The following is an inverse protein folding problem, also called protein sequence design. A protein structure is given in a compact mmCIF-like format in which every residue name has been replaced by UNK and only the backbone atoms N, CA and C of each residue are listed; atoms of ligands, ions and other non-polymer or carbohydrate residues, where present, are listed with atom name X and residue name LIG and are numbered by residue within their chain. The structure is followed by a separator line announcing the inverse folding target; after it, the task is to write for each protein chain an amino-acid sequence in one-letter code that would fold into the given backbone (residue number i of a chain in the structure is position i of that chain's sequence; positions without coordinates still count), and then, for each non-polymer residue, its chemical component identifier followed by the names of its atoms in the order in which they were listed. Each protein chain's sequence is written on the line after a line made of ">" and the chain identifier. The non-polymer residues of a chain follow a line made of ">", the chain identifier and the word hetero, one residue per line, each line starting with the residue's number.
data_IF_981148411488
#
_entry.id   IF_981148411488
#
_cell.length_a   1.000
_cell.length_b   1.000
_cell.length_c   1.000
_cell.angle_alpha   90.00
_cell.angle_beta   90.00
_cell.angle_gamma   90.00
#
_symmetry.space_group_name_H-M   'P 1'
#
loop_
_entity.id
_entity.type
_entity.pdbx_description
1 polymer ?
#
# COMPACT_ATOMS: atom_id res chain seq x y z
N UNK A 1 -25.01 69.50 28.93
CA UNK A 1 -26.53 69.10 28.94
C UNK A 1 -27.39 70.84 28.62
N UNK A 2 -28.31 71.21 27.86
CA UNK A 2 -29.03 72.02 27.45
C UNK A 2 -30.51 71.76 27.97
N UNK A 3 -31.02 72.44 28.72
CA UNK A 3 -32.43 72.07 29.10
C UNK A 3 -33.26 71.78 28.35
N UNK A 4 -34.36 70.77 28.37
CA UNK A 4 -35.85 70.65 27.78
C UNK A 4 -35.60 69.77 26.90
N UNK A 5 -34.88 68.54 26.39
CA UNK A 5 -35.00 67.23 25.63
C UNK A 5 -34.65 66.37 26.15
N UNK A 6 -35.24 65.19 26.22
CA UNK A 6 -34.91 63.68 26.44
C UNK A 6 -33.43 63.63 26.47
N UNK A 7 -32.81 63.14 27.37
CA UNK A 7 -31.24 62.75 27.43
C UNK A 7 -31.31 61.16 26.53
N UNK A 8 -30.79 61.77 25.63
CA UNK A 8 -30.29 60.44 24.65
C UNK A 8 -29.06 59.75 24.89
N UNK A 9 -28.38 58.60 25.49
CA UNK A 9 -27.48 58.05 26.51
C UNK A 9 -26.57 58.24 24.70
N UNK A 10 -25.60 58.95 25.30
CA UNK A 10 -24.49 58.82 24.12
C UNK A 10 -23.47 57.84 24.38
N UNK A 11 -23.10 56.93 23.46
CA UNK A 11 -22.45 56.09 24.13
C UNK A 11 -20.58 56.40 23.34
N UNK A 12 -19.47 56.43 24.42
CA UNK A 12 -17.94 56.66 23.82
C UNK A 12 -17.59 55.07 23.43
N UNK A 13 -17.65 55.10 22.09
CA UNK A 13 -17.57 53.25 21.25
C UNK A 13 -15.81 53.38 21.15
N UNK A 14 -15.18 54.15 20.95
CA UNK A 14 -14.04 54.01 20.99
C UNK A 14 -13.16 53.45 22.50
N UNK A 15 -13.93 54.49 23.56
CA UNK A 15 -13.48 54.06 24.42
C UNK A 15 -13.56 52.60 25.33
N UNK A 16 -15.08 52.32 24.70
CA UNK A 16 -15.82 50.99 25.27
C UNK A 16 -14.68 49.97 24.62
N UNK A 17 -14.11 50.43 23.06
CA UNK A 17 -13.43 49.11 22.41
C UNK A 17 -11.99 49.15 23.21
N UNK A 18 -11.64 50.12 23.44
CA UNK A 18 -10.08 50.44 24.09
C UNK A 18 -10.66 49.51 25.70
N UNK A 19 -11.14 49.65 26.75
CA UNK A 19 -11.72 48.99 27.57
C UNK A 19 -11.89 47.34 27.24
N UNK A 20 -12.62 47.03 26.55
CA UNK A 20 -12.71 45.70 25.87
C UNK A 20 -11.28 45.37 25.48
N UNK A 21 -10.63 45.74 24.47
CA UNK A 21 -9.36 45.01 24.52
C UNK A 21 -8.25 45.02 24.94
N UNK A 22 -8.01 46.21 25.99
CA UNK A 22 -7.21 46.23 27.34
C UNK A 22 -7.61 44.76 28.03
N UNK A 23 -8.67 44.79 28.34
CA UNK A 23 -9.30 43.86 29.23
C UNK A 23 -9.18 42.77 29.00
N UNK A 24 -9.33 41.88 27.67
CA UNK A 24 -10.25 41.06 27.21
C UNK A 24 -9.09 40.43 26.09
N UNK A 25 -8.49 40.97 25.30
CA UNK A 25 -8.18 40.45 24.07
C UNK A 25 -6.00 40.90 23.96
N UNK A 26 -6.14 41.86 24.82
CA UNK A 26 -4.40 42.14 25.13
C UNK A 26 -3.43 40.77 25.60
N UNK A 27 -2.39 40.26 25.53
CA UNK A 27 -1.89 39.55 26.48
C UNK A 27 -2.40 37.79 25.53
N UNK A 28 -3.28 38.18 25.01
CA UNK A 28 -3.72 36.49 24.40
C UNK A 28 -3.09 35.46 24.04
N UNK A 29 -3.07 34.10 23.54
CA UNK A 29 -1.99 33.70 22.78
C UNK A 29 -2.23 33.63 21.55
N UNK A 30 -2.07 33.71 20.31
CA UNK A 30 -2.85 33.10 19.09
C UNK A 30 -2.72 31.51 19.11
N UNK A 31 -3.80 31.25 19.35
CA UNK A 31 -4.21 30.01 19.27
C UNK A 31 -3.67 28.99 18.50
N UNK A 32 -2.32 28.04 18.13
CA UNK A 32 -1.99 27.21 16.68
C UNK A 32 -2.90 25.74 16.81
N UNK A 33 -2.91 25.13 15.86
CA UNK A 33 -3.11 23.92 15.62
C UNK A 33 -2.43 22.79 16.08
N UNK A 34 -1.17 23.01 16.74
CA UNK A 34 -0.55 22.48 17.15
C UNK A 34 -0.36 21.46 18.43
N UNK A 35 -0.52 19.83 19.01
CA UNK A 35 -1.19 19.61 20.30
C UNK A 35 -2.51 19.43 20.64
N UNK A 36 -3.10 19.80 19.24
CA UNK A 36 -4.76 19.97 19.38
C UNK A 36 -4.90 17.62 20.09
N UNK A 37 -5.34 17.46 21.05
CA UNK A 37 -5.79 15.83 21.11
C UNK A 37 -6.42 15.26 20.03
N UNK A 38 -5.77 14.40 19.41
CA UNK A 38 -6.49 14.38 18.07
C UNK A 38 -6.47 12.29 18.39
N UNK A 39 -7.87 12.14 18.44
CA UNK A 39 -8.14 10.48 18.71
C UNK A 39 -7.70 9.54 17.33
N UNK A 40 -5.89 9.52 17.41
CA UNK A 40 -5.45 8.34 15.81
C UNK A 40 -5.91 7.55 16.33
N UNK A 41 -6.68 6.68 15.23
CA UNK A 41 -6.89 5.19 14.79
C UNK A 41 -5.57 4.48 14.34
N UNK A 42 -4.46 3.89 15.53
CA UNK A 42 -3.33 3.49 14.68
C UNK A 42 -3.11 2.71 14.23
N UNK A 43 -4.18 1.93 14.40
CA UNK A 43 -4.79 -0.38 13.44
C UNK A 43 -5.00 0.43 11.74
N UNK A 44 -4.87 1.68 11.21
CA UNK A 44 -5.18 2.00 10.10
C UNK A 44 -3.75 2.76 9.82
N UNK A 45 -2.64 2.94 10.07
CA UNK A 45 -1.44 3.01 9.56
C UNK A 45 -1.40 2.19 7.67
N UNK A 46 -2.11 2.96 7.16
CA UNK A 46 -1.87 2.73 5.68
C UNK A 46 -0.87 2.33 5.12
N UNK A 47 -0.38 1.27 4.38
CA UNK A 47 1.06 0.85 4.30
C UNK A 47 1.34 1.90 3.23
N UNK A 48 0.45 2.73 2.46
CA UNK A 48 0.80 3.71 1.88
C UNK A 48 1.50 4.30 2.40
N UNK A 49 0.98 5.19 3.50
CA UNK A 49 1.81 6.23 4.41
C UNK A 49 3.06 5.68 5.08
N UNK A 50 3.29 4.51 5.06
CA UNK A 50 4.95 3.60 5.29
C UNK A 50 5.52 3.64 4.74
N UNK A 51 4.80 3.24 3.29
CA UNK A 51 6.21 3.59 2.39
C UNK A 51 6.11 4.99 1.83
N UNK A 52 5.30 5.67 1.67
CA UNK A 52 6.10 7.65 1.70
C UNK A 52 7.25 7.45 2.64
N UNK A 53 6.97 7.47 3.96
CA UNK A 53 7.66 7.78 5.42
C UNK A 53 8.85 6.99 4.68
N UNK A 54 9.23 5.78 4.33
CA UNK A 54 10.37 5.07 4.03
C UNK A 54 10.62 6.12 2.85
N UNK A 55 10.29 5.81 1.39
CA UNK A 55 10.78 6.54 0.39
C UNK A 55 11.13 8.32 0.70
N UNK A 56 10.69 8.62 1.87
CA UNK A 56 11.01 9.82 2.28
C UNK A 56 12.69 9.85 2.77
N UNK A 57 13.14 9.09 3.62
CA UNK A 57 14.37 8.55 4.05
C UNK A 57 15.22 7.56 3.80
N UNK A 58 14.52 6.62 3.03
CA UNK A 58 15.23 5.63 2.14
C UNK A 58 15.22 5.32 0.87
N UNK A 59 16.48 5.34 0.06
CA UNK A 59 15.80 5.05 -1.46
C UNK A 59 15.42 3.71 -1.38
N UNK A 60 14.57 3.48 -2.17
CA UNK A 60 14.01 2.35 -2.72
C UNK A 60 13.76 1.68 -4.06
N UNK A 61 14.35 0.61 -4.35
CA UNK A 61 14.50 0.09 -5.34
C UNK A 61 13.90 -1.31 -5.72
N UNK A 62 13.34 -1.63 -7.09
CA UNK A 62 12.96 -3.07 -7.49
C UNK A 62 13.58 -4.24 -7.18
N UNK A 63 13.20 -5.33 -6.59
CA UNK A 63 14.03 -6.32 -6.54
C UNK A 63 14.57 -7.01 -8.22
N UNK A 64 15.74 -7.63 -8.38
CA UNK A 64 16.10 -7.98 -9.45
C UNK A 64 15.50 -9.25 -10.01
N UNK A 65 14.86 -9.50 -10.93
CA UNK A 65 14.19 -10.67 -11.20
C UNK A 65 14.78 -11.99 -10.81
N UNK A 66 16.37 -12.08 -10.95
CA UNK A 66 16.42 -12.76 -10.76
C UNK A 66 16.61 -13.21 -8.86
N UNK A 67 16.14 -12.47 -8.13
CA UNK A 67 16.04 -12.34 -6.82
C UNK A 67 14.59 -12.90 -6.38
N UNK A 68 13.74 -12.39 -7.26
CA UNK A 68 12.32 -12.77 -7.78
C UNK A 68 12.12 -13.80 -7.65
N UNK A 69 12.96 -14.72 -8.64
CA UNK A 69 12.91 -16.44 -9.87
C UNK A 69 13.19 -17.29 -7.61
N UNK A 70 14.43 -16.60 -7.25
CA UNK A 70 15.01 -17.59 -6.05
C UNK A 70 14.05 -17.23 -5.29
N UNK A 71 13.75 -16.12 -4.88
CA UNK A 71 13.23 -16.36 -3.36
C UNK A 71 11.46 -16.95 -3.74
N UNK A 72 11.24 -16.85 -4.99
CA UNK A 72 10.07 -17.85 -5.03
C UNK A 72 10.08 -19.10 -5.09
N UNK A 73 11.15 -20.03 -5.25
CA UNK A 73 11.72 -21.24 -4.76
C UNK A 73 12.13 -21.01 -3.43
N UNK A 74 12.23 -20.42 -2.14
CA UNK A 74 12.35 -20.70 -0.91
C UNK A 74 11.65 -20.64 -0.19
N UNK A 75 10.41 -20.04 -0.63
CA UNK A 75 9.08 -19.85 0.47
C UNK A 75 7.83 -21.18 -0.37
N UNK A 76 8.53 -22.42 0.45
CA UNK A 76 8.61 -23.74 0.45
C UNK A 76 6.40 -23.99 1.05
N UNK A 77 6.52 -23.44 1.93
CA UNK A 77 5.04 -23.03 2.48
C UNK A 77 4.42 -22.03 3.06
N UNK A 78 3.24 -22.09 3.36
CA UNK A 78 2.56 -20.71 3.86
C UNK A 78 3.21 -20.29 4.54
N UNK A 79 3.26 -20.71 5.83
CA UNK A 79 3.55 -20.50 7.29
C UNK A 79 5.30 -19.59 6.94
N UNK A 80 6.20 -20.57 6.28
CA UNK A 80 7.55 -19.64 5.83
C UNK A 80 7.42 -18.01 5.43
N UNK A 81 5.94 -17.92 4.48
CA UNK A 81 6.08 -16.42 3.98
C UNK A 81 5.47 -16.14 4.91
N UNK A 82 4.09 -16.28 5.78
CA UNK A 82 4.11 -15.25 6.80
C UNK A 82 4.84 -15.02 7.86
N UNK A 83 5.71 -15.79 8.03
CA UNK A 83 6.92 -15.68 9.21
C UNK A 83 7.83 -14.66 8.11
N UNK A 84 7.90 -14.71 7.04
CA UNK A 84 8.73 -13.91 6.36
C UNK A 84 8.15 -12.41 6.14
N UNK A 85 6.85 -12.43 6.05
CA UNK A 85 6.31 -11.27 5.75
C UNK A 85 6.16 -10.46 7.38
N UNK A 86 6.04 -11.55 8.03
CA UNK A 86 5.93 -10.43 9.20
C UNK A 86 7.24 -9.90 9.64
N UNK A 87 8.56 -10.67 9.71
CA UNK A 87 9.80 -10.29 9.67
C UNK A 87 9.79 -8.46 8.98
N UNK A 88 9.48 -8.54 7.58
CA UNK A 88 9.58 -7.34 6.47
C UNK A 88 8.92 -6.68 7.19
N UNK A 89 7.21 -6.55 7.72
CA UNK A 89 6.52 -5.66 8.09
C UNK A 89 6.75 -4.98 9.19
N UNK A 90 7.56 -5.65 10.44
CA UNK A 90 8.36 -5.27 11.49
C UNK A 90 9.63 -4.17 10.69
N UNK A 91 10.03 -4.53 9.81
CA UNK A 91 11.43 -4.08 9.73
C UNK A 91 10.76 -2.17 8.33
N UNK A 92 9.62 -2.87 8.08
CA UNK A 92 9.55 -1.68 7.67
C UNK A 92 8.49 -0.62 8.80
N UNK A 93 7.85 -0.66 9.71
CA UNK A 93 7.26 0.15 10.85
C UNK A 93 8.73 0.74 11.47
N UNK A 94 9.85 0.12 11.30
CA UNK A 94 10.80 0.93 12.27
C UNK A 94 11.84 1.74 11.29
N UNK A 95 12.12 1.35 9.89
CA UNK A 95 12.59 2.14 8.45
C UNK A 95 11.89 3.45 8.45
N UNK A 96 10.46 3.25 8.40
CA UNK A 96 9.26 4.69 8.41
C UNK A 96 9.64 5.54 9.67
N UNK A 97 10.29 5.04 10.70
CA UNK A 97 10.25 6.23 11.60
C UNK A 97 12.01 6.59 11.47
N UNK A 98 13.00 5.78 11.15
CA UNK A 98 14.42 6.01 11.46
C UNK A 98 15.18 6.05 10.28
N UNK A 99 14.77 5.74 9.04
CA UNK A 99 14.89 5.13 7.74
C UNK A 99 16.72 4.21 7.85
N UNK A 100 17.37 4.22 7.20
CA UNK A 100 18.57 3.25 6.98
C UNK A 100 19.31 3.52 6.04
N UNK A 101 20.44 2.42 6.20
CA UNK A 101 21.35 2.94 4.47
C UNK A 101 21.05 1.73 3.70
N UNK A 102 21.07 2.33 2.74
CA UNK A 102 19.87 1.75 1.32
C UNK A 102 20.84 0.42 1.27
N UNK A 103 21.97 0.04 1.39
CA UNK A 103 22.87 -1.02 0.79
C UNK A 103 23.09 -1.78 2.23
N UNK A 104 22.57 -1.34 3.32
CA UNK A 104 22.77 -2.51 4.24
C UNK A 104 22.11 -4.04 4.32
N UNK A 105 22.77 -4.98 4.40
CA UNK A 105 21.79 -6.26 4.23
C UNK A 105 20.56 -6.48 4.96
N UNK A 106 19.21 -7.11 4.79
CA UNK A 106 18.23 -7.23 5.10
C UNK A 106 18.45 -7.78 6.59
N UNK A 107 19.26 -8.64 6.43
CA UNK A 107 19.34 -9.92 8.09
C UNK A 107 20.20 -8.80 8.43
N UNK A 108 21.23 -8.15 8.52
CA UNK A 108 22.01 -7.43 9.39
C UNK A 108 21.06 -6.35 10.08
N UNK A 109 20.42 -6.06 9.59
CA UNK A 109 19.45 -4.72 10.41
C UNK A 109 18.32 -5.61 11.20
N UNK A 110 17.89 -6.44 10.73
CA UNK A 110 16.76 -7.60 11.34
C UNK A 110 17.75 -8.23 12.85
N UNK A 111 18.94 -8.77 12.88
CA UNK A 111 19.95 -9.41 13.95
C UNK A 111 20.58 -8.03 14.77
N UNK A 112 20.98 -7.16 14.08
CA UNK A 112 22.13 -6.24 14.85
C UNK A 112 20.89 -5.11 15.19
N UNK A 113 20.17 -4.66 14.50
CA UNK A 113 19.68 -3.73 14.91
C UNK A 113 18.11 -3.65 15.77
N UNK A 114 17.27 -4.62 15.29
CA UNK A 114 16.13 -5.32 15.50
C UNK A 114 15.90 -5.87 16.91
N UNK A 115 17.50 -6.73 16.95
CA UNK A 115 17.90 -7.49 17.81
C UNK A 115 16.66 -8.52 17.71
N UNK A 116 16.26 -9.12 16.81
CA UNK A 116 15.55 -10.14 16.18
C UNK A 116 15.92 -11.51 16.06
N UNK A 117 17.18 -12.07 16.42
CA UNK A 117 17.99 -13.02 15.70
C UNK A 117 17.35 -14.49 16.42
N UNK A 118 16.76 -14.78 17.46
CA UNK A 118 16.48 -15.59 18.16
C UNK A 118 14.75 -15.47 18.12
N UNK A 119 14.15 -14.99 17.16
CA UNK A 119 12.55 -15.18 16.90
C UNK A 119 12.64 -15.48 15.64
N UNK A 120 13.50 -15.52 14.56
CA UNK A 120 13.75 -15.88 13.38
C UNK A 120 14.21 -17.62 12.92
N UNK A 121 13.45 -18.45 12.16
CA UNK A 121 13.88 -19.78 11.67
C UNK A 121 15.12 -19.12 10.50
N UNK A 122 16.17 -19.93 11.04
CA UNK A 122 17.29 -19.79 10.14
C UNK A 122 17.47 -19.95 8.54
N UNK A 123 16.30 -20.62 8.14
CA UNK A 123 15.80 -20.95 6.59
C UNK A 123 15.18 -19.85 6.21
N UNK A 124 14.67 -19.04 6.95
CA UNK A 124 13.93 -17.43 7.13
C UNK A 124 15.13 -16.45 6.43
N UNK A 125 15.73 -16.35 7.11
CA UNK A 125 17.09 -15.46 7.62
C UNK A 125 17.86 -15.86 6.30
N UNK A 126 17.84 -16.59 5.36
CA UNK A 126 18.57 -17.53 4.70
C UNK A 126 18.01 -16.86 3.27
N UNK A 127 16.90 -16.87 3.51
CA UNK A 127 15.76 -16.46 2.18
C UNK A 127 16.46 -14.63 2.27
N UNK A 128 16.03 -13.90 2.99
CA UNK A 128 16.05 -12.69 3.35
C UNK A 128 17.32 -12.38 2.88
N UNK A 129 18.61 -12.80 3.33
CA UNK A 129 20.31 -12.38 3.33
C UNK A 129 20.58 -12.10 1.87
N UNK A 130 19.30 -12.66 0.22
CA UNK A 130 19.80 -11.82 -0.45
C UNK A 130 19.32 -9.91 -0.71
N UNK A 131 18.68 -9.77 -0.30
CA UNK A 131 18.05 -8.55 0.07
C UNK A 131 18.95 -7.15 0.90
N UNK A 132 18.70 -6.40 0.58
CA UNK A 132 19.44 -5.04 1.25
C UNK A 132 18.07 -4.14 1.99
N UNK A 133 18.40 -2.88 2.52
CA UNK A 133 16.80 -1.71 3.23
C UNK A 133 16.64 -1.51 1.56
N UNK A 134 16.91 -1.12 1.14
CA UNK A 134 16.50 -0.58 -0.72
C UNK A 134 15.52 -1.21 -0.93
N UNK A 135 15.28 -2.53 -0.82
CA UNK A 135 14.41 -3.54 -1.48
C UNK A 135 13.14 -3.91 -0.82
N UNK A 136 12.96 -3.24 0.80
CA UNK A 136 12.44 -3.80 1.73
C UNK A 136 10.43 -3.15 1.26
N UNK A 137 10.48 -2.50 0.46
CA UNK A 137 8.92 -2.43 -0.32
C UNK A 137 8.78 -3.20 -1.17
N UNK A 138 9.61 -3.64 -2.11
CA UNK A 138 9.10 -4.50 -3.56
C UNK A 138 9.04 -5.86 -2.43
N UNK A 139 10.07 -6.28 -1.58
CA UNK A 139 10.26 -7.80 -1.30
C UNK A 139 8.68 -7.66 -0.55
N UNK A 140 8.01 -6.51 0.36
CA UNK A 140 6.81 -6.91 0.93
C UNK A 140 5.70 -7.06 0.10
N UNK A 141 5.81 -6.55 -1.24
CA UNK A 141 4.97 -6.38 -2.08
C UNK A 141 5.26 -8.00 -2.91
N UNK A 142 6.49 -8.32 -2.74
CA UNK A 142 6.55 -10.49 -3.22
C UNK A 142 6.27 -10.88 -2.43
N UNK A 143 6.04 -10.69 -0.59
CA UNK A 143 5.85 -12.07 0.30
C UNK A 143 4.16 -11.91 0.36
N UNK A 144 3.63 -10.47 0.26
CA UNK A 144 2.14 -10.64 0.23
C UNK A 144 1.34 -11.31 -1.00
N UNK A 145 2.25 -10.82 -1.99
CA UNK A 145 1.60 -11.84 -3.43
C UNK A 145 1.68 -13.68 -3.00
N UNK A 146 2.80 -13.76 -2.85
CA UNK A 146 3.25 -14.78 -2.46
C UNK A 146 1.67 -15.93 -1.57
N UNK A 147 1.68 -14.97 -0.43
CA UNK A 147 0.86 -15.15 0.76
C UNK A 147 -0.19 -15.53 0.28
N UNK A 148 -1.04 -14.62 -0.98
CA UNK A 148 -2.14 -14.57 -1.72
C UNK A 148 -2.58 -15.89 -2.48
N UNK A 149 -1.24 -16.19 -3.19
CA UNK A 149 -1.16 -17.77 -3.43
C UNK A 149 -0.83 -18.74 -3.26
N UNK A 150 -0.62 -18.47 -2.19
CA UNK A 150 -0.45 -19.97 -1.02
C UNK A 150 -2.51 -19.93 -0.66
N UNK A 151 -3.01 -18.96 -0.14
CA UNK A 151 -4.28 -19.21 0.22
C UNK A 151 -4.89 -19.50 -0.77
N UNK A 152 -4.67 -18.95 -1.90
CA UNK A 152 -5.89 -19.52 -3.00
C UNK A 152 -5.45 -21.47 -3.35
N UNK A 153 -4.10 -21.91 -3.40
CA UNK A 153 -3.55 -23.05 -3.20
C UNK A 153 -4.54 -23.49 -1.82
N UNK A 154 -4.02 -23.08 -0.88
CA UNK A 154 -5.12 -23.89 0.20
C UNK A 154 -6.87 -24.03 0.06
N UNK A 155 -7.15 -23.55 -0.90
CA UNK A 155 -8.42 -23.18 -1.26
C UNK A 155 -9.37 -22.58 -0.01
N UNK A 156 -8.90 -21.07 0.17
CA UNK A 156 -9.18 -20.02 0.88
C UNK A 156 -8.76 -18.83 -0.03
N UNK A 157 -9.82 -17.58 -0.11
CA UNK A 157 -10.11 -16.88 -0.67
C UNK A 157 -9.65 -16.14 -0.15
N UNK A 158 -7.67 -15.23 -0.18
CA UNK A 158 -7.07 -13.95 -0.07
C UNK A 158 -7.63 -12.59 0.06
N UNK A 159 -9.08 -12.54 -0.98
CA UNK A 159 -9.89 -11.12 -1.02
C UNK A 159 -10.73 -11.46 -0.41
N UNK A 160 -10.89 -12.41 0.75
CA UNK A 160 -12.07 -12.15 1.39
C UNK A 160 -13.06 -10.94 1.88
N UNK A 161 -12.00 -10.29 2.60
CA UNK A 161 -12.24 -8.79 2.71
C UNK A 161 -12.83 -7.19 1.57
N UNK A 162 -12.30 -7.68 0.63
CA UNK A 162 -12.75 -6.86 -0.74
C UNK A 162 -14.22 -6.89 -1.20
N UNK A 163 -14.86 -5.81 -1.92
CA UNK A 163 -16.58 -5.80 -2.16
C UNK A 163 -16.88 -6.60 -3.29
N UNK A 164 -17.57 -7.59 -3.16
CA UNK A 164 -18.41 -8.34 -4.81
C UNK A 164 -18.30 -7.60 -5.29
N UNK A 165 -18.54 -6.51 -5.75
CA UNK A 165 -18.37 -5.68 -6.85
C UNK A 165 -17.05 -5.76 -7.85
N UNK A 166 -15.94 -5.67 -7.13
CA UNK A 166 -14.60 -6.29 -7.69
C UNK A 166 -14.50 -7.69 -7.91
N UNK A 167 -15.60 -9.03 -7.58
CA UNK A 167 -15.21 -9.98 -7.71
C UNK A 167 -16.56 -10.65 -8.31
N UNK A 168 -16.38 -9.56 -10.08
CA UNK A 168 -17.76 -10.28 -10.79
C UNK A 168 -16.69 -11.15 -11.82
N UNK A 169 -17.15 -12.46 -12.63
CA UNK A 169 -16.95 -13.27 -13.02
C UNK A 169 -16.17 -12.79 -14.60
N UNK A 170 -15.94 -12.88 -14.72
CA UNK A 170 -15.15 -12.98 -16.41
C UNK A 170 -16.27 -14.09 -17.13
N UNK A 171 -16.88 -13.05 -18.25
CA UNK A 171 -17.25 -13.87 -19.61
C UNK A 171 -16.14 -14.60 -20.21
N UNK A 172 -16.85 -15.61 -21.04
CA UNK A 172 -15.75 -16.99 -21.55
C UNK A 172 -14.66 -16.13 -22.65
N UNK A 173 -15.27 -15.31 -22.79
CA UNK A 173 -14.54 -14.78 -24.00
C UNK A 173 -13.88 -13.75 -23.64
N UNK A 174 -13.80 -13.32 -22.54
CA UNK A 174 -12.74 -12.25 -21.88
C UNK A 174 -11.84 -13.30 -21.02
N UNK A 175 -12.40 -14.27 -20.73
CA UNK A 175 -11.21 -15.34 -19.61
C UNK A 175 -10.57 -15.66 -20.69
N UNK A 176 -10.75 -16.04 -22.52
CA UNK A 176 -9.97 -16.68 -23.53
C UNK A 176 -9.08 -15.39 -23.99
N UNK A 177 -9.33 -14.40 -23.99
CA UNK A 177 -8.47 -13.16 -24.40
C UNK A 177 -7.49 -13.05 -23.07
N UNK A 178 -8.01 -13.15 -22.11
CA UNK A 178 -6.62 -12.62 -20.87
C UNK A 178 -5.91 -13.57 -20.94
N UNK A 179 -6.78 -15.59 -21.02
CA UNK A 179 -5.52 -15.98 -21.03
C UNK A 179 -3.80 -16.35 -22.16
N UNK A 180 -4.83 -15.51 -23.23
CA UNK A 180 -3.58 -16.07 -24.58
C UNK A 180 -2.71 -14.29 -24.06
N UNK A 181 -3.55 -13.41 -23.64
CA UNK A 181 -2.44 -11.96 -23.22
C UNK A 181 -1.87 -12.99 -22.09
N UNK A 182 -1.35 -13.57 -21.10
CA UNK A 182 -0.93 -13.95 -20.13
C UNK A 182 0.31 -14.94 -20.58
N UNK A 183 -0.15 -15.86 -21.03
CA UNK A 183 0.82 -16.69 -22.19
C UNK A 183 2.20 -16.10 -22.48
N UNK A 184 1.65 -15.07 -22.97
CA UNK A 184 2.96 -13.52 -23.92
C UNK A 184 3.56 -12.83 -22.85
N UNK A 185 3.13 -13.05 -21.65
CA UNK A 185 3.42 -11.81 -20.61
C UNK A 185 4.13 -11.61 -19.51
N UNK A 186 4.69 -11.61 -18.68
CA UNK A 186 5.48 -11.22 -17.14
C UNK A 186 4.34 -11.75 -16.44
N UNK A 187 3.73 -12.90 -15.71
CA UNK A 187 2.61 -13.13 -15.04
C UNK A 187 3.09 -12.69 -13.73
N UNK A 188 4.63 -12.04 -13.91
CA UNK A 188 5.31 -12.45 -11.96
C UNK A 188 4.67 -10.84 -11.67
N UNK A 189 5.41 -9.82 -12.27
CA UNK A 189 5.20 -8.35 -12.53
C UNK A 189 3.75 -8.49 -12.14
N UNK A 190 2.93 -8.80 -13.20
CA UNK A 190 1.33 -8.58 -13.31
C UNK A 190 0.79 -8.74 -11.81
N UNK A 191 1.33 -9.72 -11.41
CA UNK A 191 0.46 -10.91 -10.43
C UNK A 191 1.02 -9.33 -9.45
N UNK A 192 1.94 -8.91 -9.36
CA UNK A 192 2.46 -8.18 -8.26
C UNK A 192 1.79 -6.85 -7.84
N UNK A 193 1.67 -6.17 -9.09
CA UNK A 193 0.96 -5.20 -9.18
C UNK A 193 -0.74 -5.17 -8.84
N UNK A 194 -1.04 -5.98 -9.80
CA UNK A 194 -2.60 -6.06 -8.90
C UNK A 194 -2.91 -6.24 -7.72
N UNK A 195 -1.55 -7.50 -7.27
CA UNK A 195 -2.20 -7.93 -5.66
C UNK A 195 -1.79 -6.55 -4.99
N UNK A 196 -0.94 -5.81 -5.32
CA UNK A 196 -0.68 -4.83 -4.12
C UNK A 196 -1.32 -3.74 -4.59
N UNK A 197 -2.09 -3.07 -5.80
CA UNK A 197 -3.46 -2.44 -5.80
C UNK A 197 -4.83 -3.02 -4.70
N UNK A 198 -5.18 -3.55 -4.87
CA UNK A 198 -6.09 -4.76 -4.23
C UNK A 198 -5.73 -4.84 -2.85
N UNK A 199 -5.23 -4.79 -2.41
CA UNK A 199 -4.47 -4.97 -1.05
C UNK A 199 -4.90 -3.15 -0.11
N UNK A 200 -3.82 -2.60 -0.81
CA UNK A 200 -3.75 -1.12 -1.01
C UNK A 200 -5.01 -0.40 -0.65
N UNK A 201 -5.53 -0.50 -2.05
CA UNK A 201 -6.71 0.63 -2.61
C UNK A 201 -7.79 -0.15 -2.12
N UNK A 202 -8.57 -1.27 -2.04
CA UNK A 202 -10.08 -2.26 -1.90
C UNK A 202 -10.26 -2.51 -1.11
N UNK A 203 -9.17 -2.73 0.17
CA UNK A 203 -9.96 -3.34 1.09
C UNK A 203 -10.77 -2.46 2.13
N UNK A 204 -10.11 -0.67 1.72
CA UNK A 204 -10.74 0.83 2.48
C UNK A 204 -11.96 0.24 1.99
N UNK A 205 -12.93 0.52 3.64
CA UNK A 205 -14.54 0.97 3.63
C UNK A 205 -14.99 1.74 2.35
N UNK A 206 -14.25 2.91 2.25
CA UNK A 206 -14.63 3.57 0.98
C UNK A 206 -14.23 3.41 -0.08
N UNK A 207 -13.40 2.45 -0.36
CA UNK A 207 -13.20 1.67 -1.76
C UNK A 207 -13.79 2.21 -2.68
N UNK A 208 -15.49 1.71 -3.12
CA UNK A 208 -16.38 2.45 -3.88
C UNK A 208 -16.29 3.46 -3.71
N UNK A 209 -16.05 4.49 -3.14
CA UNK A 209 -16.27 5.89 -3.70
C UNK A 209 -14.86 6.27 -4.48
N UNK A 210 -13.82 5.82 -4.07
CA UNK A 210 -12.67 6.04 -4.69
C UNK A 210 -12.69 5.20 -5.94
N UNK A 211 -12.51 4.18 -6.03
CA UNK A 211 -12.55 2.91 -7.24
C UNK A 211 -13.97 2.43 -8.04
N UNK A 212 -14.81 3.20 -8.58
CA UNK A 212 -15.45 2.40 -9.46
C UNK A 212 -15.46 1.32 -10.02
N UNK A 213 -15.67 0.22 -10.12
CA UNK A 213 -15.94 -1.17 -10.21
C UNK A 213 -16.07 -1.33 -12.24
N UNK A 214 -17.23 -0.14 -12.51
CA UNK A 214 -17.41 0.19 -13.79
C UNK A 214 -16.18 0.52 -14.48
N UNK A 215 -14.88 1.02 -14.23
CA UNK A 215 -13.90 2.00 -14.63
C UNK A 215 -12.90 0.77 -15.34
N UNK A 216 -12.17 0.98 -16.57
CA UNK A 216 -11.06 0.11 -16.82
C UNK A 216 -10.02 -0.27 -16.14
N UNK A 217 -9.43 -1.50 -16.23
CA UNK A 217 -8.49 -1.84 -15.23
C UNK A 217 -7.22 -1.27 -15.66
N UNK A 218 -7.35 -1.63 -17.18
CA UNK A 218 -5.58 -0.69 -17.33
C UNK A 218 -5.47 0.60 -17.13
N UNK A 219 -6.69 1.29 -17.42
CA UNK A 219 -6.63 3.25 -16.67
C UNK A 219 -6.60 3.68 -15.60
N UNK A 220 -6.91 2.33 -14.59
CA UNK A 220 -7.21 2.59 -13.57
C UNK A 220 -5.77 2.34 -12.60
N UNK A 221 -4.81 1.00 -13.28
CA UNK A 221 -3.92 1.00 -12.41
C UNK A 221 -2.06 1.67 -13.29
N UNK A 222 -2.67 1.93 -14.40
CA UNK A 222 -1.57 2.93 -14.60
C UNK A 222 -1.32 4.17 -14.16
N UNK A 223 -2.26 4.75 -13.61
CA UNK A 223 -2.07 6.26 -13.02
C UNK A 223 -1.14 5.75 -11.53
N UNK A 224 -1.72 4.40 -11.07
CA UNK A 224 -1.55 4.54 -9.61
C UNK A 224 -0.42 4.02 -9.80
N UNK A 225 0.20 3.35 -10.78
CA UNK A 225 1.89 2.71 -11.23
C UNK A 225 2.97 4.12 -10.78
N UNK A 226 2.07 5.00 -11.87
CA UNK A 226 3.19 6.44 -11.99
C UNK A 226 2.86 7.05 -11.11
N UNK A 227 2.14 6.95 -9.80
CA UNK A 227 1.86 7.86 -8.67
C UNK A 227 2.92 7.79 -7.96
N UNK A 228 3.21 5.91 -8.28
CA UNK A 228 4.91 5.43 -7.26
C UNK A 228 6.50 6.28 -7.66
N UNK A 229 6.05 6.85 -8.41
CA UNK A 229 7.14 7.28 -8.97
C UNK A 229 7.83 6.37 -10.13
N UNK A 230 7.55 5.23 -10.69
CA UNK A 230 7.78 4.39 -11.68
C UNK A 230 7.08 4.16 -12.77
N UNK A 231 7.66 3.86 -13.57
CA UNK A 231 6.85 3.58 -14.74
C UNK A 231 5.99 2.48 -15.06
N UNK A 232 4.56 2.72 -16.05
CA UNK A 232 3.71 1.03 -15.68
C UNK A 232 4.90 0.24 -16.43
N UNK A 233 5.24 -1.19 -16.38
CA UNK A 233 5.36 -1.90 -16.95
C UNK A 233 4.77 -2.44 -18.04
N UNK A 234 5.31 -3.06 -19.10
CA UNK A 234 4.43 -3.80 -20.56
C UNK A 234 3.32 -4.11 -20.05
N UNK A 235 3.12 -5.32 -19.05
CA UNK A 235 2.13 -6.16 -18.58
C UNK A 235 1.02 -5.61 -18.31
N UNK A 236 1.16 -4.30 -17.63
CA UNK A 236 -0.01 -3.20 -17.69
C UNK A 236 -0.76 -2.46 -18.68
N UNK A 237 0.56 -1.95 -19.30
CA UNK A 237 0.42 -1.30 -20.62
C UNK A 237 -0.64 -1.91 -21.63
N UNK A 238 0.14 -3.27 -22.08
CA UNK A 238 -0.81 -4.03 -22.74
C UNK A 238 -2.08 -5.34 -22.24
N UNK A 239 -2.45 -4.17 -21.17
CA UNK A 239 -3.54 -4.87 -20.55
C UNK A 239 -4.78 -5.13 -21.87
N UNK A 240 -6.03 -5.71 -21.98
CA UNK A 240 -6.81 -5.51 -22.64
C UNK A 240 -7.42 -4.22 -22.11
N UNK A 241 -8.43 -3.54 -22.92
CA UNK A 241 -8.70 -2.33 -22.44
C UNK A 241 -11.07 -2.76 -21.89
N UNK A 242 -11.05 -3.55 -22.34
CA UNK A 242 -12.42 -4.11 -22.06
C UNK A 242 -12.67 -4.31 -20.72
N UNK A 243 -11.52 -4.75 -20.01
CA UNK A 243 -11.74 -5.52 -18.80
C UNK A 243 -11.71 -4.61 -18.08
N UNK A 244 -12.67 -4.90 -16.78
CA UNK A 244 -13.31 -3.73 -16.07
C UNK A 244 -12.40 -4.23 -14.52
N UNK A 245 -12.53 -3.27 -13.76
CA UNK A 245 -12.06 -3.16 -12.56
C UNK A 245 -13.18 -4.18 -11.52
N UNK A 246 -14.16 -4.18 -12.14
CA UNK A 246 -15.34 -5.29 -11.41
C UNK A 246 -14.74 -6.73 -11.49
N UNK A 247 -13.59 -7.25 -12.38
CA UNK A 247 -13.41 -8.04 -13.09
C UNK A 247 -11.93 -8.71 -11.95
N UNK A 248 -11.35 -7.25 -11.25
CA UNK A 248 -9.85 -7.68 -10.92
C UNK A 248 -9.47 -8.93 -10.17
N UNK A 249 -9.79 -9.39 -9.07
CA UNK A 249 -9.99 -10.51 -8.41
C UNK A 249 -10.29 -11.97 -9.53
N UNK A 250 -10.85 -11.92 -10.16
CA UNK A 250 -11.06 -12.98 -11.29
C UNK A 250 -10.00 -13.10 -12.32
N UNK A 251 -9.45 -12.11 -12.85
CA UNK A 251 -8.28 -11.78 -13.51
C UNK A 251 -7.05 -12.04 -12.69
N UNK A 252 -7.01 -11.96 -11.26
CA UNK A 252 -5.53 -11.97 -10.65
C UNK A 252 -5.86 -13.73 -10.46
N UNK A 253 -6.35 -14.25 -10.09
CA UNK A 253 -6.93 -15.73 -10.01
C UNK A 253 -6.49 -16.25 -11.28
N UNK A 254 -7.35 -15.97 -12.47
CA UNK A 254 -6.45 -16.31 -14.03
C UNK A 254 -5.18 -16.43 -13.70
N UNK A 255 -4.89 -15.40 -13.47
CA UNK A 255 -3.05 -15.09 -14.06
C UNK A 255 -2.58 -16.15 -12.76
N UNK A 256 -2.64 -16.65 -12.12
CA UNK A 256 -2.30 -17.35 -10.93
C UNK A 256 -2.57 -18.52 -11.86
N UNK A 257 -3.53 -18.99 -11.89
CA UNK A 257 -3.75 -20.59 -12.66
C UNK A 257 -3.35 -20.26 -14.16
N UNK A 258 -2.81 -19.73 -14.51
CA UNK A 258 -2.40 -19.62 -16.25
C UNK A 258 -0.73 -19.58 -15.56
N UNK A 259 -0.12 -19.24 -14.93
CA UNK A 259 0.95 -19.59 -14.21
C UNK A 259 1.60 -21.08 -14.09
N UNK A 260 0.84 -21.55 -13.03
CA UNK A 260 0.82 -23.07 -12.39
C UNK A 260 0.71 -23.62 -13.95
N UNK A 261 0.00 -23.47 -14.98
CA UNK A 261 -0.23 -24.69 -15.89
C UNK A 261 1.17 -24.44 -16.93
N UNK A 262 1.61 -23.29 -16.70
CA UNK A 262 2.62 -22.79 -17.75
C UNK A 262 4.51 -23.56 -16.72
N UNK A 263 4.33 -23.51 -15.21
CA UNK A 263 5.23 -24.40 -15.00
C UNK A 263 4.81 -25.81 -14.87
N UNK A 264 3.76 -26.27 -15.00
CA UNK A 264 3.42 -27.92 -15.18
C UNK A 264 4.14 -28.35 -16.65
N UNK A 265 3.78 -27.78 -17.23
CA UNK A 265 3.50 -27.64 -18.77
C UNK A 265 5.05 -27.43 -19.37
N UNK A 266 5.84 -26.50 -18.43
CA UNK A 266 7.66 -26.31 -18.84
C UNK A 266 8.04 -25.62 -20.08
N UNK A 267 6.72 -24.45 -20.21
CA UNK A 267 7.17 -23.64 -20.67
C UNK A 267 7.81 -22.36 -20.48
N UNK A 268 7.87 -21.58 -19.16
CA UNK A 268 8.37 -20.99 -18.69
C UNK A 268 9.91 -21.84 -18.25
#
# INVERSE_FOLDING_TARGET
>A
MESGQETLPEYDLPKIEQHLIHRFLMGKPFITLAGIPTLVNRYDKKYENLFRDIKGKLPQTSLPNLIITTLSGEFQSYNDVCDALSVVEVALGFLAMTGGEPDMPLVRYVEDILQMRDQIAACILKALSRCYLKHVIALWQLLTTRKSQWMLRLKRDPFIELSSEYKQPLSDNDQSHLTAFLMQSNVDIFLLEINEFMLLNLKSVRALDTFKPTWGLKHTLIPYIEGKDQEAPPEIEDLPEEILLSHIVETWKLAVATKQDSLVNGVL
#
